data_IF_893851844181
#
_entry.id   IF_893851844181
#
_cell.length_a   1.000
_cell.length_b   1.000
_cell.length_c   1.000
_cell.angle_alpha   90.00
_cell.angle_beta   90.00
_cell.angle_gamma   90.00
#
_symmetry.space_group_name_H-M   'P 1'
#
loop_
_entity.id
_entity.type
_entity.pdbx_description
1 polymer ?
#
# COMPACT_ATOMS: atom_id res chain seq x y z
N UNK A 1 -13.90 5.34 -4.71
CA UNK A 1 -12.76 4.56 -4.37
C UNK A 1 -13.01 3.38 -3.44
N UNK A 2 -12.36 2.55 -4.49
CA UNK A 2 -12.82 0.97 -4.27
C UNK A 2 -12.56 0.60 -2.88
N UNK A 3 -13.08 -0.48 -2.36
CA UNK A 3 -13.00 -0.73 -0.96
C UNK A 3 -11.62 -1.50 -0.79
N UNK A 4 -11.07 -0.42 0.12
CA UNK A 4 -10.28 -0.71 0.95
C UNK A 4 -10.77 -1.16 2.20
N UNK A 5 -10.61 -2.19 2.61
CA UNK A 5 -11.06 -3.20 4.03
C UNK A 5 -9.40 -2.81 5.19
N UNK A 6 -9.51 -1.79 6.13
CA UNK A 6 -8.30 -1.84 6.97
C UNK A 6 -8.97 -2.72 7.81
N UNK A 7 -7.67 -3.15 8.61
CA UNK A 7 -7.49 -4.03 9.63
C UNK A 7 -8.81 -3.57 11.22
N UNK A 8 -8.28 -4.00 12.31
CA UNK A 8 -8.69 -3.44 13.24
C UNK A 8 -8.05 -2.13 13.99
N UNK A 9 -6.45 -2.30 13.40
CA UNK A 9 -5.71 -1.43 13.67
C UNK A 9 -5.46 -0.07 12.73
N UNK A 10 -6.71 -0.61 11.73
CA UNK A 10 -6.30 0.99 10.36
C UNK A 10 -5.94 0.89 10.00
N UNK A 11 -4.60 -0.10 9.60
CA UNK A 11 -4.06 -0.59 8.35
C UNK A 11 -4.44 -1.57 7.67
N UNK A 12 -3.71 -1.20 6.31
CA UNK A 12 -4.15 -2.30 4.89
C UNK A 12 -2.36 -2.63 4.78
N UNK A 13 -2.57 -4.07 4.18
CA UNK A 13 -1.36 -4.82 3.67
C UNK A 13 -0.89 -3.85 2.38
N UNK A 14 0.44 -3.61 2.41
CA UNK A 14 0.41 -3.51 0.88
C UNK A 14 1.41 -4.18 0.30
N UNK A 15 1.63 -5.09 -0.73
CA UNK A 15 2.36 -5.43 -1.75
C UNK A 15 2.90 -4.57 -2.87
N UNK A 16 4.59 -4.83 -2.35
CA UNK A 16 5.46 -4.10 -3.60
C UNK A 16 5.75 -5.32 -4.32
N UNK A 17 5.56 -5.50 -5.72
CA UNK A 17 6.12 -6.26 -6.80
C UNK A 17 6.57 -5.67 -8.22
N UNK A 18 7.76 -6.25 -8.25
CA UNK A 18 8.37 -5.39 -9.69
C UNK A 18 7.67 -5.51 -11.13
N UNK A 19 7.46 -4.55 -11.74
CA UNK A 19 6.37 -4.36 -12.84
C UNK A 19 6.12 -5.45 -13.89
N UNK A 20 7.51 -5.92 -14.31
CA UNK A 20 7.21 -6.62 -15.19
C UNK A 20 6.94 -7.90 -15.16
N UNK A 21 8.48 -8.33 -13.96
CA UNK A 21 7.95 -9.83 -13.81
C UNK A 21 7.07 -10.55 -12.57
N UNK A 22 6.08 -9.56 -12.11
CA UNK A 22 5.27 -9.81 -11.05
C UNK A 22 6.08 -10.65 -9.29
N UNK A 23 7.19 -10.45 -9.42
CA UNK A 23 8.45 -10.89 -8.61
C UNK A 23 8.10 -9.72 -7.43
N UNK A 24 7.38 -10.78 -6.03
CA UNK A 24 7.09 -9.63 -4.64
C UNK A 24 8.14 -9.17 -4.33
N UNK A 25 8.98 -8.01 -4.35
CA UNK A 25 9.68 -7.61 -3.37
C UNK A 25 9.74 -7.21 -2.03
N UNK A 26 8.48 -6.69 -1.31
CA UNK A 26 8.07 -6.58 0.05
C UNK A 26 6.95 -6.70 0.33
N UNK A 27 6.66 -6.99 1.35
CA UNK A 27 4.95 -6.78 2.19
C UNK A 27 5.63 -5.79 3.22
N UNK A 28 4.52 -4.75 3.26
CA UNK A 28 4.31 -3.31 4.48
C UNK A 28 3.02 -3.11 4.67
N UNK A 29 2.70 -2.50 5.43
CA UNK A 29 1.55 -1.92 5.91
C UNK A 29 1.53 -0.59 5.76
N UNK A 30 0.10 0.19 5.48
CA UNK A 30 -0.12 1.55 5.47
C UNK A 30 -1.03 1.66 5.98
N UNK A 31 -1.22 3.11 6.54
CA UNK A 31 -2.38 3.42 7.02
C UNK A 31 -3.23 4.02 6.40
N UNK A 32 -4.58 4.69 6.24
CA UNK A 32 -5.03 5.98 4.77
C UNK A 32 -4.05 6.79 4.04
N UNK A 33 -3.86 7.31 5.63
CA UNK A 33 -2.44 8.99 4.91
C UNK A 33 -1.35 8.14 3.80
N UNK A 34 -0.68 7.44 3.95
CA UNK A 34 0.34 6.60 3.98
C UNK A 34 -0.08 5.52 1.87
N UNK A 35 -1.61 5.83 2.49
CA UNK A 35 -2.21 4.85 0.59
C UNK A 35 -2.41 6.57 0.30
N UNK A 36 -2.95 7.15 0.98
CA UNK A 36 -3.82 8.55 -0.21
C UNK A 36 -2.52 9.11 -0.80
N UNK A 37 -1.37 9.32 0.34
CA UNK A 37 -0.07 9.59 -0.38
C UNK A 37 1.07 9.00 -1.63
N UNK A 38 0.49 7.91 -1.30
CA UNK A 38 0.92 7.04 -2.13
C UNK A 38 0.27 6.76 -3.45
N UNK A 39 -1.16 7.03 -3.54
CA UNK A 39 -2.05 7.31 -4.99
C UNK A 39 -1.48 9.15 -5.54
N UNK A 40 -0.87 10.05 -4.65
CA UNK A 40 -0.93 11.25 -5.29
C UNK A 40 0.38 11.57 -5.59
N UNK A 41 1.41 10.78 -5.18
CA UNK A 41 2.69 11.11 -5.43
C UNK A 41 3.62 10.29 -6.10
N UNK A 42 2.33 8.98 -6.93
CA UNK A 42 2.72 7.89 -7.28
C UNK A 42 4.32 7.66 -6.92
N UNK A 43 4.46 7.44 -5.63
CA UNK A 43 5.36 6.89 -4.64
C UNK A 43 5.03 6.16 -3.74
N UNK A 44 5.56 4.87 -3.69
CA UNK A 44 5.38 4.42 -1.95
C UNK A 44 5.80 4.59 -0.77
N UNK A 45 4.58 4.75 0.12
CA UNK A 45 4.13 5.56 1.86
C UNK A 45 4.43 4.50 2.25
N UNK A 46 4.81 4.48 3.53
CA UNK A 46 4.46 3.80 4.80
C UNK A 46 4.32 4.20 5.67
N UNK A 47 3.63 3.55 6.94
CA UNK A 47 3.10 3.95 8.26
C UNK A 47 4.76 4.11 9.36
#
# INVERSE_FOLDING_TARGET
MAAVTYNDDGLVPAIVQEADTGRVLMMAWMNADSLAQTLQTGRTWFW
#
